data_IF_902434898791
#
_entry.id   IF_902434898791
#
_cell.length_a   1.000
_cell.length_b   1.000
_cell.length_c   1.000
_cell.angle_alpha   90.00
_cell.angle_beta   90.00
_cell.angle_gamma   90.00
#
_symmetry.space_group_name_H-M   'P 1'
#
loop_
_entity.id
_entity.type
_entity.pdbx_description
1 polymer ?
#
# COMPACT_ATOMS: atom_id res chain seq x y z
N UNK A 1 10.20 -29.70 -10.23
CA UNK A 1 9.56 -28.86 -9.40
C UNK A 1 8.12 -28.12 -10.35
N UNK A 2 7.28 -28.75 -9.75
CA UNK A 2 5.51 -28.88 -10.07
C UNK A 2 5.45 -27.32 -9.97
N UNK A 3 5.23 -26.45 -11.14
CA UNK A 3 4.14 -24.78 -11.16
C UNK A 3 2.99 -25.27 -9.88
N UNK A 4 2.62 -24.55 -9.21
CA UNK A 4 1.64 -23.98 -8.12
C UNK A 4 0.71 -24.06 -9.05
N UNK A 5 -0.44 -25.36 -9.59
CA UNK A 5 -1.43 -25.12 -10.27
C UNK A 5 -2.00 -24.54 -8.98
N UNK A 6 -2.22 -23.24 -8.57
CA UNK A 6 -3.36 -22.86 -7.58
C UNK A 6 -4.02 -22.13 -9.06
N UNK A 7 -5.77 -23.42 -9.25
CA UNK A 7 -6.77 -23.03 -10.14
C UNK A 7 -7.17 -21.93 -9.24
N UNK A 8 -7.20 -20.77 -10.10
CA UNK A 8 -8.35 -19.77 -9.82
C UNK A 8 -9.37 -20.14 -9.37
N UNK A 9 -9.63 -20.60 -8.13
CA UNK A 9 -11.54 -20.95 -7.69
C UNK A 9 -12.28 -19.77 -8.68
N UNK A 10 -13.08 -20.07 -9.57
CA UNK A 10 -14.34 -19.34 -9.89
C UNK A 10 -14.21 -18.23 -8.83
N UNK A 11 -14.19 -16.85 -8.80
CA UNK A 11 -14.80 -15.54 -8.35
C UNK A 11 -16.34 -16.56 -7.65
N UNK A 12 -16.77 -16.24 -6.79
CA UNK A 12 -18.23 -16.28 -6.13
C UNK A 12 -19.45 -15.23 -7.20
N UNK A 13 -20.36 -15.79 -7.35
CA UNK A 13 -21.05 -14.60 -8.12
C UNK A 13 -21.96 -13.17 -7.44
N UNK A 14 -21.77 -12.39 -8.17
CA UNK A 14 -22.46 -11.03 -7.78
C UNK A 14 -22.12 -9.67 -8.59
N UNK A 15 -22.29 -8.44 -8.11
CA UNK A 15 -21.73 -7.21 -8.84
C UNK A 15 -20.62 -7.31 -9.10
N UNK A 16 -20.13 -6.14 -10.32
CA UNK A 16 -19.04 -6.04 -10.71
C UNK A 16 -18.41 -5.21 -9.97
N UNK A 17 -17.02 -5.28 -9.26
CA UNK A 17 -16.35 -4.51 -8.61
C UNK A 17 -15.35 -3.47 -9.77
N UNK A 18 -15.82 -2.22 -9.06
CA UNK A 18 -14.39 -1.15 -9.30
C UNK A 18 -13.36 -1.23 -8.82
N UNK A 19 -12.21 -0.52 -9.44
CA UNK A 19 -10.75 -0.62 -8.74
C UNK A 19 -10.49 0.90 -9.38
N UNK A 20 -10.63 1.60 -8.03
CA UNK A 20 -9.88 2.93 -7.55
C UNK A 20 -8.49 3.08 -7.03
N UNK A 21 -8.02 4.00 -8.05
CA UNK A 21 -6.95 4.37 -7.29
C UNK A 21 -6.38 5.90 -7.99
N UNK A 22 -5.51 6.11 -7.62
CA UNK A 22 -4.44 7.60 -7.96
C UNK A 22 -3.47 7.11 -9.03
N UNK A 23 -3.55 7.19 -10.67
CA UNK A 23 -2.62 6.47 -11.24
C UNK A 23 -2.39 7.47 -12.45
N UNK A 24 -0.62 6.93 -12.92
CA UNK A 24 0.07 7.40 -13.53
C UNK A 24 0.41 6.75 -14.78
N UNK A 25 -0.31 6.86 -15.97
CA UNK A 25 0.22 5.82 -16.98
C UNK A 25 1.28 5.49 -17.19
N UNK A 26 1.06 4.22 -17.64
CA UNK A 26 2.65 3.37 -17.21
C UNK A 26 2.88 3.01 -15.84
N UNK A 27 2.88 3.36 -14.91
CA UNK A 27 3.38 3.18 -13.20
C UNK A 27 2.77 1.99 -13.11
N UNK A 28 3.44 1.17 -12.15
CA UNK A 28 3.41 0.04 -11.34
C UNK A 28 1.80 0.20 -10.70
N UNK A 29 1.24 1.27 -10.47
CA UNK A 29 -0.32 0.83 -9.83
C UNK A 29 -1.26 0.56 -10.69
N UNK A 30 -1.46 1.44 -11.96
CA UNK A 30 -1.89 0.95 -12.85
C UNK A 30 -2.08 -0.40 -13.37
N UNK A 31 -0.61 -0.90 -13.64
CA UNK A 31 -0.40 -2.14 -14.10
C UNK A 31 -0.60 -2.87 -12.91
N UNK A 32 -1.00 -2.85 -11.83
CA UNK A 32 -1.15 -3.93 -10.56
C UNK A 32 -3.07 -3.46 -11.27
N UNK A 33 -3.72 -2.34 -11.21
CA UNK A 33 -5.13 -2.25 -11.48
C UNK A 33 -5.75 -3.53 -12.63
N UNK A 34 -4.85 -3.08 -13.31
CA UNK A 34 -4.72 -4.29 -14.89
C UNK A 34 -4.65 -5.42 -14.15
N UNK A 35 -3.86 -5.68 -13.62
CA UNK A 35 -3.57 -7.39 -13.05
C UNK A 35 -4.92 -8.02 -12.45
N UNK A 36 -5.10 -6.80 -11.53
CA UNK A 36 -6.60 -7.45 -10.08
C UNK A 36 -7.25 -7.29 -11.13
N UNK A 37 -7.74 -6.25 -12.09
CA UNK A 37 -9.16 -6.64 -13.47
C UNK A 37 -9.24 -8.00 -13.64
N UNK A 38 -7.95 -8.35 -15.09
CA UNK A 38 -7.50 -9.56 -15.19
C UNK A 38 -8.23 -10.50 -14.50
N UNK A 39 -7.54 -10.60 -12.82
CA UNK A 39 -7.65 -11.77 -12.00
C UNK A 39 -9.08 -11.86 -11.70
N UNK A 40 -9.88 -10.25 -11.67
CA UNK A 40 -11.57 -10.41 -11.88
C UNK A 40 -12.44 -10.84 -12.40
N UNK A 41 -11.97 -11.17 -13.82
CA UNK A 41 -12.30 -11.41 -14.93
C UNK A 41 -13.77 -11.44 -15.05
N UNK A 42 -15.11 -11.78 -14.64
CA UNK A 42 -16.50 -11.12 -15.37
C UNK A 42 -16.96 -10.48 -14.08
N UNK A 43 -16.27 -10.56 -13.03
CA UNK A 43 -16.41 -9.57 -11.84
C UNK A 43 -15.79 -8.09 -11.66
N UNK A 44 -14.80 -8.12 -12.55
CA UNK A 44 -14.38 -6.63 -13.09
C UNK A 44 -15.27 -5.80 -13.42
N UNK A 45 -14.80 -4.61 -12.86
CA UNK A 45 -15.25 -3.27 -12.99
C UNK A 45 -14.55 -2.09 -13.76
N UNK A 46 -15.29 -1.26 -13.78
CA UNK A 46 -14.01 -0.51 -13.99
C UNK A 46 -12.71 0.00 -13.69
N UNK A 47 -11.56 0.60 -14.05
CA UNK A 47 -10.71 1.16 -13.32
C UNK A 47 -11.14 2.70 -12.86
N UNK A 48 -10.87 3.08 -12.11
CA UNK A 48 -11.32 4.58 -11.89
C UNK A 48 -10.45 5.33 -11.87
N UNK A 49 -9.62 6.30 -12.63
CA UNK A 49 -8.16 6.85 -12.06
C UNK A 49 -9.08 8.13 -11.55
N UNK A 50 -9.12 8.54 -10.44
CA UNK A 50 -8.99 9.66 -9.65
C UNK A 50 -7.70 10.04 -9.21
N UNK A 51 -8.26 11.59 -9.19
CA UNK A 51 -7.56 12.75 -8.66
C UNK A 51 -6.98 12.59 -7.30
N UNK A 52 -5.99 12.90 -6.79
CA UNK A 52 -5.40 12.44 -5.30
C UNK A 52 -7.03 12.86 -4.15
N UNK A 53 -7.32 14.29 -4.52
CA UNK A 53 -8.76 14.67 -3.60
C UNK A 53 -9.66 13.90 -3.95
N UNK A 54 -10.30 13.39 -4.90
CA UNK A 54 -11.54 12.24 -4.99
C UNK A 54 -10.99 11.17 -4.28
N UNK A 55 -9.74 10.21 -4.26
CA UNK A 55 -9.49 9.42 -3.59
C UNK A 55 -9.69 9.49 -2.49
N UNK A 56 -9.12 10.51 -1.76
CA UNK A 56 -9.10 10.35 -0.23
C UNK A 56 -10.50 10.58 -0.17
N UNK A 57 -11.21 11.48 -0.44
CA UNK A 57 -12.62 11.46 -0.61
C UNK A 57 -13.50 10.33 -0.58
N UNK A 58 -13.07 9.03 -1.46
CA UNK A 58 -13.98 7.57 -1.71
C UNK A 58 -13.44 6.94 -0.55
N UNK A 59 -12.08 7.23 -0.21
CA UNK A 59 -11.55 5.98 1.02
C UNK A 59 -12.04 6.48 2.43
N UNK A 60 -12.17 7.85 2.65
CA UNK A 60 -12.66 8.60 3.73
C UNK A 60 -14.46 7.84 4.20
N UNK A 61 -15.57 8.01 2.94
CA UNK A 61 -17.09 7.94 3.04
C UNK A 61 -16.82 6.26 2.92
N UNK A 62 -15.92 5.71 2.57
CA UNK A 62 -16.18 4.05 2.00
C UNK A 62 -17.08 3.94 0.32
N UNK A 63 -16.44 5.01 -0.52
CA UNK A 63 -17.48 5.03 -1.81
C UNK A 63 -16.60 4.63 -2.69
N UNK A 64 -15.66 3.31 -2.30
CA UNK A 64 -15.22 2.26 -3.12
C UNK A 64 -15.36 0.95 -3.26
N UNK A 65 -14.63 -0.17 -4.04
CA UNK A 65 -15.34 -1.67 -4.09
C UNK A 65 -13.97 -2.23 -3.68
N UNK A 66 -12.97 -1.47 -4.59
CA UNK A 66 -11.39 -2.01 -4.18
C UNK A 66 -10.45 -0.52 -4.65
N UNK A 67 -9.47 -0.65 -3.54
CA UNK A 67 -8.24 0.39 -3.45
C UNK A 67 -6.94 -0.33 -3.76
N UNK A 68 -6.20 0.86 -4.67
CA UNK A 68 -5.17 0.07 -4.65
C UNK A 68 -4.06 1.44 -4.03
N UNK A 69 -3.40 1.01 -2.98
CA UNK A 69 -2.63 1.59 -2.25
C UNK A 69 -1.29 1.28 -2.34
N UNK A 70 -0.27 2.21 -2.11
CA UNK A 70 1.63 2.47 -1.42
C UNK A 70 1.54 2.86 -0.29
N UNK A 71 1.06 2.16 0.62
CA UNK A 71 1.06 3.05 1.90
C UNK A 71 2.60 3.06 2.29
N UNK A 72 3.29 4.21 2.81
CA UNK A 72 4.17 4.40 3.31
C UNK A 72 4.53 2.97 5.08
N UNK A 73 4.69 2.02 4.89
CA UNK A 73 4.96 1.31 6.08
C UNK A 73 6.07 1.55 6.98
N UNK A 74 6.75 2.57 6.62
CA UNK A 74 8.10 2.76 7.63
C UNK A 74 8.26 4.30 8.02
N UNK A 75 8.54 4.56 9.48
CA UNK A 75 8.96 3.85 10.40
C UNK A 75 7.49 2.95 11.14
N UNK A 76 7.80 1.56 11.66
CA UNK A 76 6.92 0.83 12.46
C UNK A 76 5.92 1.60 12.91
N UNK A 77 6.25 2.66 13.52
CA UNK A 77 4.94 3.15 14.31
C UNK A 77 4.19 4.04 13.16
N UNK A 78 4.06 4.10 12.24
CA UNK A 78 3.41 4.38 10.85
C UNK A 78 2.34 3.61 11.19
N UNK A 79 2.32 2.11 11.27
CA UNK A 79 1.10 1.09 11.03
C UNK A 79 0.15 1.84 12.70
N UNK A 80 0.57 2.80 13.43
CA UNK A 80 -0.66 3.13 14.41
C UNK A 80 -1.62 3.91 13.66
N UNK A 81 -0.64 5.41 12.77
CA UNK A 81 -1.42 5.93 11.92
C UNK A 81 -2.54 5.41 10.63
N UNK A 82 -1.39 3.87 10.11
CA UNK A 82 -2.39 3.46 9.24
C UNK A 82 -3.65 2.16 9.43
N UNK A 83 -3.62 1.47 10.86
CA UNK A 83 -4.54 0.12 10.81
C UNK A 83 -5.10 0.40 11.93
N UNK A 84 -4.59 1.50 13.46
CA UNK A 84 -5.69 1.21 14.70
C UNK A 84 -7.12 1.65 14.68
N UNK A 85 -7.59 1.34 14.73
CA UNK A 85 -9.30 1.42 14.96
C UNK A 85 -9.20 3.06 15.14
N UNK A 86 -10.20 3.50 13.98
CA UNK A 86 -10.80 4.75 13.74
C UNK A 86 -9.52 6.00 13.17
N UNK A 87 -8.25 4.91 12.47
CA UNK A 87 -7.27 5.53 11.30
C UNK A 87 -8.06 6.32 10.27
N UNK A 88 -7.63 7.89 10.38
CA UNK A 88 -7.96 8.87 9.26
C UNK A 88 -7.27 8.44 8.04
N UNK A 89 -6.46 7.22 8.06
CA UNK A 89 -5.69 7.30 6.30
C UNK A 89 -6.21 6.41 5.71
N UNK A 90 -6.37 4.82 6.21
CA UNK A 90 -6.32 3.37 5.46
C UNK A 90 -7.57 2.81 6.08
N UNK A 91 -8.11 2.91 7.26
CA UNK A 91 -8.38 1.32 7.78
C UNK A 91 -9.48 2.04 8.71
N UNK A 92 -10.20 2.99 8.04
CA UNK A 92 -11.50 4.09 8.44
C UNK A 92 -12.53 2.88 8.80
N UNK A 93 -12.64 1.81 8.38
CA UNK A 93 -13.69 0.88 8.48
C UNK A 93 -12.80 -0.37 9.24
N UNK A 94 -11.99 -0.82 9.63
CA UNK A 94 -11.36 -2.12 10.13
C UNK A 94 -11.29 -1.66 11.63
N UNK A 95 -11.75 -2.61 12.23
CA UNK A 95 -10.98 -2.43 13.86
C UNK A 95 -10.96 -4.17 14.32
N UNK A 96 -9.63 -3.68 14.61
CA UNK A 96 -9.03 -5.10 15.39
C UNK A 96 -8.82 -4.97 16.86
N UNK A 97 -9.00 -5.34 17.99
CA UNK A 97 -8.86 -5.25 19.21
C UNK A 97 -7.20 -5.47 19.50
N UNK A 98 -6.88 -6.86 18.99
CA UNK A 98 -5.58 -7.75 19.23
C UNK A 98 -4.42 -6.78 18.44
N UNK A 99 -4.88 -6.03 17.40
CA UNK A 99 -3.88 -5.31 16.79
C UNK A 99 -4.19 -3.99 17.38
N UNK A 100 -4.95 -3.27 17.89
CA UNK A 100 -4.74 -1.81 18.64
C UNK A 100 -3.78 -2.08 19.95
N UNK A 101 -4.24 -3.38 20.83
CA UNK A 101 -3.77 -3.65 22.07
C UNK A 101 -2.24 -3.78 21.65
N UNK A 102 -1.57 -4.47 20.58
CA UNK A 102 -0.10 -4.67 20.15
C UNK A 102 0.08 -3.13 20.02
N UNK A 103 -0.69 -2.18 19.08
CA UNK A 103 -0.33 -0.84 18.75
C UNK A 103 -0.25 0.16 20.25
N UNK A 104 -0.85 -0.13 21.32
CA UNK A 104 -0.71 0.62 22.51
C UNK A 104 0.19 0.04 23.50
N UNK A 105 0.80 -0.91 22.94
CA UNK A 105 1.92 -2.13 24.01
C UNK A 105 2.78 -1.03 23.34
N UNK A 106 2.92 -0.67 21.92
CA UNK A 106 4.38 -0.35 21.24
C UNK A 106 5.08 -2.03 20.33
N UNK A 107 4.55 -2.83 20.92
CA UNK A 107 4.36 -4.11 20.34
C UNK A 107 4.21 -4.31 18.57
N UNK A 108 5.33 -3.49 18.10
CA UNK A 108 5.19 -3.86 16.25
C UNK A 108 5.18 -5.16 15.62
N UNK A 109 6.03 -5.50 16.09
CA UNK A 109 6.52 -7.41 15.92
C UNK A 109 5.02 -8.12 15.71
N UNK A 110 4.23 -8.01 17.51
CA UNK A 110 3.22 -8.43 17.58
C UNK A 110 1.91 -7.68 16.62
N UNK A 111 1.86 -6.64 16.23
CA UNK A 111 0.90 -5.77 15.81
C UNK A 111 0.90 -6.05 14.25
N UNK A 112 2.19 -6.33 13.58
CA UNK A 112 2.10 -7.34 12.34
C UNK A 112 1.67 -8.46 11.96
N UNK A 113 1.91 -9.17 12.79
CA UNK A 113 1.60 -10.83 13.06
C UNK A 113 -0.35 -10.92 13.14
N UNK A 114 -0.39 -10.00 13.97
CA UNK A 114 -2.26 -10.01 14.50
C UNK A 114 -3.47 -9.07 12.84
N UNK A 115 -2.09 -8.54 12.56
CA UNK A 115 -2.57 -7.62 10.51
C UNK A 115 -2.68 -8.70 9.95
N UNK A 116 -1.46 -9.50 9.96
CA UNK A 116 -1.38 -10.73 8.89
C UNK A 116 -2.95 -11.74 9.10
N UNK A 117 -2.94 -12.21 10.29
CA UNK A 117 -4.20 -12.88 10.50
C UNK A 117 -5.46 -12.63 10.33
N UNK A 118 -5.79 -11.10 10.00
CA UNK A 118 -7.04 -10.51 10.48
C UNK A 118 -6.88 -9.40 9.20
N UNK A 119 -5.94 -9.86 7.74
CA UNK A 119 -6.37 -8.35 6.98
C UNK A 119 -7.11 -7.67 6.34
N UNK A 120 -7.48 -6.52 7.02
CA UNK A 120 -7.90 -5.36 5.74
C UNK A 120 -7.79 -5.68 4.32
N UNK A 121 -6.61 -5.83 4.00
CA UNK A 121 -6.14 -5.59 3.10
C UNK A 121 -5.27 -6.58 2.37
N UNK A 122 -5.09 -6.99 0.87
CA UNK A 122 -4.01 -7.92 0.63
C UNK A 122 -2.33 -6.99 0.49
N UNK A 123 -1.73 -7.67 1.38
CA UNK A 123 -0.11 -7.29 1.05
C UNK A 123 0.50 -8.14 -0.13
N UNK A 124 0.92 -7.02 -1.30
CA UNK A 124 1.52 -7.67 -2.18
C UNK A 124 2.98 -7.78 -2.19
N UNK A 125 3.90 -6.78 -1.94
CA UNK A 125 4.85 -6.60 -2.37
C UNK A 125 5.24 -5.24 -1.52
N UNK A 126 6.55 -5.13 -1.01
CA UNK A 126 7.43 -4.64 -0.44
C UNK A 126 7.88 -3.89 -1.67
N UNK A 127 8.05 -2.42 -2.24
CA UNK A 127 8.93 -1.98 -3.48
C UNK A 127 9.82 -2.03 -3.12
N UNK A 128 11.06 -2.46 -3.35
CA UNK A 128 12.52 -1.72 -3.40
C UNK A 128 12.67 -0.39 -4.36
N UNK A 129 13.39 0.61 -3.84
CA UNK A 129 13.84 1.51 -4.22
C UNK A 129 15.54 1.45 -4.34
N UNK A 130 15.21 2.08 -6.03
CA UNK A 130 16.86 2.24 -6.39
C UNK A 130 17.18 3.93 -6.23
N UNK A 131 17.96 3.71 -5.61
CA UNK A 131 18.51 5.59 -5.71
C UNK A 131 20.00 5.42 -6.40
N UNK A 132 19.86 6.26 -8.03
CA UNK A 132 21.55 6.69 -8.60
C UNK A 132 22.04 8.17 -8.08
N UNK A 133 22.90 7.75 -7.60
CA UNK A 133 23.93 9.14 -7.05
C UNK A 133 25.22 9.02 -8.14
N UNK A 134 25.23 10.33 -8.66
CA UNK A 134 26.33 11.05 -9.56
C UNK A 134 27.32 10.65 -8.40
N UNK A 135 29.03 10.03 -8.82
CA UNK A 135 30.28 10.62 -8.02
C UNK A 135 30.31 11.26 -7.66
N UNK A 136 30.23 12.68 -8.68
CA UNK A 136 30.56 13.60 -7.69
C UNK A 136 30.02 14.43 -6.50
N UNK A 137 28.74 13.55 -6.29
CA UNK A 137 28.17 14.07 -5.03
C UNK A 137 29.03 12.90 -4.18
N UNK A 138 29.50 14.02 -2.15
CA UNK A 138 29.98 13.94 -1.54
C UNK A 138 29.15 13.41 -0.13
N UNK A 139 29.11 12.66 0.41
CA UNK A 139 28.78 12.13 1.58
C UNK A 139 27.30 11.78 1.25
N UNK A 140 26.90 11.68 -0.32
CA UNK A 140 25.42 11.28 -0.42
C UNK A 140 25.23 9.33 0.16
N UNK A 141 23.90 9.79 1.18
CA UNK A 141 23.36 8.62 1.86
C UNK A 141 21.69 9.12 1.78
N UNK A 142 21.54 7.64 1.34
CA UNK A 142 19.79 7.90 1.80
C UNK A 142 19.59 7.77 3.31
N UNK A 143 18.68 8.27 3.65
CA UNK A 143 18.59 8.83 5.12
C UNK A 143 17.65 7.16 5.82
N UNK A 144 17.40 7.73 7.22
CA UNK A 144 16.26 6.15 8.00
C UNK A 144 15.28 5.71 7.47
N UNK A 145 14.74 7.08 6.55
CA UNK A 145 13.17 6.62 6.39
C UNK A 145 13.14 6.67 4.95
N UNK A 146 14.62 5.91 4.20
CA UNK A 146 14.45 5.32 3.01
C UNK A 146 14.01 6.43 1.67
N UNK A 147 14.29 8.26 2.33
CA UNK A 147 14.63 9.14 0.94
C UNK A 147 15.61 10.02 1.33
N UNK A 148 15.64 11.28 0.81
CA UNK A 148 17.05 12.26 0.53
C UNK A 148 16.66 13.26 1.63
N UNK A 149 16.36 12.67 3.20
CA UNK A 149 16.56 13.79 4.04
C UNK A 149 17.81 14.17 4.55
N UNK A 150 19.42 13.42 3.72
CA UNK A 150 20.73 13.64 4.13
C UNK A 150 21.20 15.13 3.22
N UNK A 151 20.07 14.95 2.23
CA UNK A 151 20.26 16.60 0.96
C UNK A 151 21.50 17.29 1.35
N UNK A 152 20.56 18.06 2.78
CA UNK A 152 21.69 19.12 3.50
C UNK A 152 23.35 18.84 3.33
N UNK A 153 23.33 17.55 4.06
CA UNK A 153 25.14 17.24 4.03
C UNK A 153 25.85 16.87 2.66
N UNK A 154 25.02 16.92 1.44
CA UNK A 154 25.65 16.26 0.65
C UNK A 154 26.60 17.66 -0.36
N UNK A 155 28.00 17.32 -0.89
CA UNK A 155 28.59 18.45 -0.98
C UNK A 155 28.78 18.17 -2.94
N UNK A 156 29.12 19.40 -4.01
CA UNK A 156 29.12 18.86 -5.34
C UNK A 156 30.90 19.25 -5.13
N UNK A 157 31.63 18.27 -5.61
CA UNK A 157 32.68 19.00 -6.42
C UNK A 157 32.68 19.73 -7.51
N UNK A 158 33.32 21.14 -7.98
CA UNK A 158 33.18 21.59 -8.67
C UNK A 158 33.63 20.97 -9.72
#
# INVERSE_FOLDING_TARGET
>A
MGAPTDSFRPLPPGRRLNISGVFKVGSSMERMALAVQRALGPRAGEIEDLSLADYRHRVATGEFDLAIELPVAWPPSEMALLWRTNSPLVARNFSNPRVDAAIDAGDWARAMTELADDPPVAFICLPARLAIIDARFKNARIGPYGFFETLPDWEVDR
#
